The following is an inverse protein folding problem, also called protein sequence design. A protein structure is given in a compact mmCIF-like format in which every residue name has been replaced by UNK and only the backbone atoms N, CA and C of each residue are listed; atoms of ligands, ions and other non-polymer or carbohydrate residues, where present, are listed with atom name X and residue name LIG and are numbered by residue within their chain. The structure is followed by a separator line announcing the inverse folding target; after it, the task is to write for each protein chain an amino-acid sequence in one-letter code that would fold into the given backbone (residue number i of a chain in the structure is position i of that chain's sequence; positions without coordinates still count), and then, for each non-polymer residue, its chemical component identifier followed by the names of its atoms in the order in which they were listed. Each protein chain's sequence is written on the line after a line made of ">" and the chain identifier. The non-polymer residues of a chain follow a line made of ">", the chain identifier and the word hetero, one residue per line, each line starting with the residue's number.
data_IF_028240113700
#
_entry.id   IF_028240113700
#
_cell.length_a   1.000
_cell.length_b   1.000
_cell.length_c   1.000
_cell.angle_alpha   90.00
_cell.angle_beta   90.00
_cell.angle_gamma   90.00
#
_symmetry.space_group_name_H-M   'P 1'
#
loop_
_entity.id
_entity.type
_entity.pdbx_description
1 polymer ?
#
# COMPACT_ATOMS: atom_id res chain seq x y z
N UNK A 1 13.72 6.51 -76.24
CA UNK A 1 12.26 6.09 -75.85
C UNK A 1 11.59 4.47 -75.53
N UNK A 2 11.78 5.11 -74.46
CA UNK A 2 12.25 3.75 -72.80
C UNK A 2 11.14 3.63 -72.85
N UNK A 3 10.04 2.18 -73.13
CA UNK A 3 8.99 1.62 -72.03
C UNK A 3 9.56 1.17 -71.08
N UNK A 4 8.83 1.15 -69.88
CA UNK A 4 8.54 1.03 -68.24
C UNK A 4 8.07 -0.84 -68.59
N UNK A 5 8.63 -1.31 -67.63
CA UNK A 5 8.04 -2.63 -67.45
C UNK A 5 8.13 -2.46 -65.91
N UNK A 6 6.90 -2.65 -64.93
CA UNK A 6 7.02 -2.79 -63.29
C UNK A 6 6.96 -3.57 -63.18
N UNK A 7 8.23 -4.22 -62.17
CA UNK A 7 8.13 -5.00 -61.89
C UNK A 7 7.98 -4.99 -59.81
N UNK A 8 6.52 -6.09 -59.59
CA UNK A 8 5.75 -5.62 -58.66
C UNK A 8 6.99 -6.32 -57.50
N UNK A 9 7.51 -6.05 -56.88
CA UNK A 9 8.36 -6.47 -55.81
C UNK A 9 7.44 -6.78 -54.55
N UNK A 10 6.96 -7.91 -54.42
CA UNK A 10 6.51 -8.77 -52.88
C UNK A 10 8.26 -8.60 -52.24
N UNK A 11 7.61 -7.33 -51.03
CA UNK A 11 8.55 -7.46 -49.55
C UNK A 11 7.97 -8.26 -48.72
N UNK A 12 8.46 -9.37 -48.94
CA UNK A 12 8.74 -10.15 -46.97
C UNK A 12 9.22 -9.29 -45.96
N UNK A 13 7.75 -8.53 -45.35
CA UNK A 13 8.66 -8.31 -44.40
C UNK A 13 9.53 -8.96 -43.33
N UNK A 14 10.43 -9.04 -43.11
CA UNK A 14 11.48 -9.51 -42.22
C UNK A 14 11.22 -8.27 -40.90
N UNK A 15 10.75 -9.20 -39.83
CA UNK A 15 10.11 -8.91 -38.88
C UNK A 15 10.83 -9.64 -37.78
N UNK A 16 11.61 -9.82 -37.26
CA UNK A 16 12.58 -10.65 -36.10
C UNK A 16 11.86 -9.85 -35.35
N UNK A 17 10.64 -10.55 -34.50
CA UNK A 17 10.41 -9.66 -33.12
C UNK A 17 11.09 -10.39 -32.07
N UNK A 18 12.04 -10.09 -31.61
CA UNK A 18 13.15 -9.79 -31.03
C UNK A 18 11.81 -9.97 -29.18
N UNK A 19 11.95 -11.34 -28.80
CA UNK A 19 11.11 -11.57 -27.75
C UNK A 19 12.81 -11.09 -26.36
N UNK A 20 12.56 -9.95 -26.49
CA UNK A 20 13.11 -9.69 -25.00
C UNK A 20 11.99 -10.18 -23.65
N UNK A 21 12.30 -11.28 -23.42
CA UNK A 21 12.26 -11.71 -22.51
C UNK A 21 13.19 -10.44 -21.66
N UNK A 22 12.27 -10.00 -20.97
CA UNK A 22 12.13 -8.93 -19.71
C UNK A 22 12.50 -10.11 -18.50
N UNK A 23 14.09 -10.20 -18.44
CA UNK A 23 14.26 -11.28 -17.35
C UNK A 23 13.95 -9.93 -16.09
N UNK A 24 13.54 -10.48 -14.94
CA UNK A 24 12.74 -9.36 -14.29
C UNK A 24 13.98 -8.93 -13.27
N UNK A 25 14.60 -7.94 -13.30
CA UNK A 25 15.88 -7.35 -12.96
C UNK A 25 16.09 -7.98 -11.47
N UNK A 26 16.85 -8.40 -11.56
CA UNK A 26 17.73 -9.01 -10.42
C UNK A 26 18.34 -8.05 -9.96
N UNK A 27 18.41 -6.74 -10.10
CA UNK A 27 18.93 -5.42 -9.46
C UNK A 27 18.57 -4.87 -8.59
N UNK A 28 17.87 -5.67 -7.46
CA UNK A 28 17.15 -4.88 -6.14
C UNK A 28 16.62 -6.43 -5.30
N UNK A 29 17.48 -7.43 -5.38
CA UNK A 29 17.21 -7.71 -4.53
C UNK A 29 17.91 -7.06 -2.61
N UNK A 30 17.11 -6.75 -1.88
CA UNK A 30 17.33 -5.70 -1.17
C UNK A 30 18.47 -6.48 -0.24
N UNK A 31 19.21 -5.98 0.52
CA UNK A 31 20.96 -6.63 1.22
C UNK A 31 20.36 -6.21 2.70
N UNK A 32 19.46 -7.25 3.10
CA UNK A 32 19.54 -7.39 3.94
C UNK A 32 20.27 -8.21 5.14
N UNK A 33 21.01 -7.71 6.20
CA UNK A 33 22.20 -8.26 6.89
C UNK A 33 22.03 -9.62 7.01
N UNK A 34 23.16 -10.16 6.24
CA UNK A 34 23.29 -11.80 6.07
C UNK A 34 23.60 -12.35 7.99
N UNK A 35 23.16 -13.73 7.74
CA UNK A 35 23.82 -14.64 9.13
C UNK A 35 24.19 -15.56 8.72
N UNK A 36 23.88 -16.49 7.31
CA UNK A 36 24.68 -17.60 6.91
C UNK A 36 26.35 -18.01 7.59
N UNK A 37 27.36 -17.19 7.55
CA UNK A 37 28.15 -17.54 7.85
C UNK A 37 27.95 -18.02 9.26
N UNK A 38 27.58 -17.60 10.44
CA UNK A 38 27.39 -17.67 11.50
C UNK A 38 26.47 -18.93 11.98
N UNK A 39 25.34 -19.06 10.93
CA UNK A 39 24.59 -20.56 10.95
C UNK A 39 25.11 -21.42 10.35
N UNK A 40 26.70 -21.80 9.90
CA UNK A 40 26.93 -22.47 9.04
C UNK A 40 28.08 -22.86 10.49
N UNK A 41 28.77 -22.18 10.93
CA UNK A 41 29.41 -22.38 12.10
C UNK A 41 28.46 -23.02 13.41
N UNK A 42 27.54 -22.90 13.53
CA UNK A 42 26.83 -23.21 14.54
C UNK A 42 25.90 -24.50 14.30
N UNK A 43 25.82 -24.93 13.03
CA UNK A 43 25.01 -26.07 12.06
C UNK A 43 25.41 -27.15 12.91
N UNK A 44 26.47 -27.79 13.20
CA UNK A 44 26.77 -29.23 14.13
C UNK A 44 26.21 -29.15 15.60
N UNK A 45 26.37 -27.77 15.88
CA UNK A 45 25.54 -27.46 17.57
C UNK A 45 23.63 -27.72 17.39
N UNK A 46 23.48 -26.66 16.05
CA UNK A 46 21.91 -26.96 16.05
C UNK A 46 21.51 -28.06 16.10
N UNK A 47 22.42 -29.20 15.49
CA UNK A 47 22.36 -30.83 14.35
C UNK A 47 22.22 -31.71 15.97
N UNK A 48 22.77 -31.46 17.29
CA UNK A 48 23.76 -32.43 17.51
C UNK A 48 22.50 -33.19 18.41
N UNK A 49 22.11 -34.09 18.82
CA UNK A 49 21.75 -35.22 19.57
C UNK A 49 21.41 -35.03 21.12
N UNK A 50 22.43 -34.33 21.59
CA UNK A 50 22.71 -33.81 22.48
C UNK A 50 21.61 -33.41 22.94
N UNK A 51 20.60 -33.14 24.23
CA UNK A 51 20.20 -32.33 24.58
C UNK A 51 21.00 -30.89 25.17
N UNK A 52 20.84 -29.47 24.20
CA UNK A 52 21.68 -28.33 24.82
C UNK A 52 21.56 -28.35 26.73
N UNK A 53 22.23 -28.24 27.48
CA UNK A 53 21.86 -27.58 28.34
C UNK A 53 20.93 -26.53 28.28
N UNK A 54 19.82 -26.46 30.04
CA UNK A 54 18.91 -25.52 29.63
C UNK A 54 19.54 -23.98 29.89
N UNK A 55 20.73 -23.75 30.03
CA UNK A 55 21.44 -22.75 29.93
C UNK A 55 21.35 -21.83 28.71
N UNK A 56 21.35 -20.85 28.43
CA UNK A 56 20.90 -19.68 26.99
C UNK A 56 22.36 -19.69 27.20
N UNK A 57 22.86 -20.25 26.00
CA UNK A 57 24.24 -20.27 25.24
C UNK A 57 23.90 -18.77 24.59
N UNK A 58 25.41 -17.89 24.81
CA UNK A 58 25.05 -16.54 24.34
C UNK A 58 26.63 -16.59 23.56
N UNK A 59 26.65 -16.00 22.41
CA UNK A 59 27.89 -16.12 21.45
C UNK A 59 27.93 -14.89 20.92
N UNK A 60 29.32 -14.07 20.34
CA UNK A 60 29.75 -13.12 18.95
C UNK A 60 30.02 -13.85 18.11
N UNK A 61 29.74 -14.44 16.83
CA UNK A 61 30.32 -14.88 15.68
C UNK A 61 30.63 -13.60 14.64
N UNK A 62 31.94 -14.12 14.31
CA UNK A 62 32.69 -12.81 13.45
C UNK A 62 32.45 -13.28 11.90
N UNK A 63 31.33 -12.56 11.18
CA UNK A 63 31.44 -12.63 9.66
C UNK A 63 32.44 -12.64 8.93
N UNK A 64 32.48 -13.34 7.49
CA UNK A 64 33.71 -13.11 6.71
C UNK A 64 33.73 -11.66 6.12
N UNK A 65 32.44 -10.89 6.20
CA UNK A 65 31.90 -9.18 6.29
C UNK A 65 32.99 -8.34 6.95
N UNK A 66 33.43 -9.42 8.24
CA UNK A 66 33.72 -8.36 9.31
C UNK A 66 32.69 -7.95 10.42
N UNK A 67 31.58 -8.36 9.83
CA UNK A 67 30.03 -8.10 10.99
C UNK A 67 30.50 -9.17 12.27
N UNK A 68 29.62 -8.56 13.66
CA UNK A 68 29.01 -9.52 14.54
C UNK A 68 27.87 -9.79 14.38
N UNK A 69 27.51 -11.08 14.57
CA UNK A 69 26.44 -11.65 14.75
C UNK A 69 26.33 -12.10 16.38
N UNK A 70 25.26 -11.95 16.76
CA UNK A 70 24.92 -12.71 18.23
C UNK A 70 24.31 -13.78 18.21
N UNK A 71 24.44 -14.68 18.52
CA UNK A 71 23.67 -16.14 18.77
C UNK A 71 23.72 -16.38 20.02
N UNK A 72 21.88 -16.44 20.31
CA UNK A 72 21.16 -16.84 21.65
C UNK A 72 20.69 -18.57 21.48
N UNK A 73 20.38 -19.24 22.45
CA UNK A 73 19.39 -20.16 22.53
C UNK A 73 18.34 -19.87 23.43
N UNK A 74 17.06 -20.31 23.27
CA UNK A 74 16.36 -20.41 24.16
C UNK A 74 15.50 -21.36 24.23
N UNK A 75 15.22 -22.05 25.26
CA UNK A 75 14.25 -23.30 26.10
C UNK A 75 12.41 -23.12 26.31
N UNK A 76 11.92 -23.12 25.29
CA UNK A 76 10.73 -23.15 25.70
C UNK A 76 9.03 -24.50 24.92
N UNK A 77 8.34 -24.73 25.96
CA UNK A 77 7.24 -25.57 25.37
C UNK A 77 7.45 -26.30 24.59
N UNK A 78 8.74 -27.41 25.11
CA UNK A 78 9.60 -28.66 24.20
C UNK A 78 10.09 -28.24 23.23
N UNK A 79 10.71 -27.46 22.77
CA UNK A 79 11.25 -27.00 21.79
C UNK A 79 12.55 -26.13 22.59
N UNK A 80 13.82 -25.49 21.49
CA UNK A 80 14.70 -25.05 21.34
C UNK A 80 14.44 -23.49 20.53
N UNK A 81 14.87 -22.32 20.44
CA UNK A 81 14.87 -21.52 19.58
C UNK A 81 16.29 -20.92 19.52
N UNK A 82 16.94 -21.68 18.06
CA UNK A 82 18.46 -20.91 17.88
C UNK A 82 18.14 -19.03 17.28
N UNK A 83 18.49 -18.18 17.69
CA UNK A 83 18.29 -16.96 17.26
C UNK A 83 20.19 -16.31 17.07
N UNK A 84 19.88 -15.61 15.71
CA UNK A 84 21.25 -15.03 15.24
C UNK A 84 20.48 -13.76 14.92
N UNK A 85 21.05 -12.61 15.25
CA UNK A 85 20.88 -11.06 15.06
C UNK A 85 21.89 -10.50 15.11
N UNK A 86 22.00 -8.74 14.21
CA UNK A 86 23.22 -8.19 14.86
C UNK A 86 22.81 -7.24 15.67
N UNK A 87 24.02 -7.11 16.74
CA UNK A 87 24.07 -6.34 17.62
C UNK A 87 23.45 -4.75 17.15
N UNK A 88 22.61 -4.41 18.31
CA UNK A 88 21.44 -3.18 17.90
C UNK A 88 22.85 -2.06 18.77
N UNK A 89 22.18 -0.98 18.56
CA UNK A 89 22.80 0.50 19.31
C UNK A 89 23.30 0.19 20.60
N UNK A 90 22.76 -0.89 21.50
CA UNK A 90 23.40 -1.08 23.00
C UNK A 90 24.20 -2.31 22.78
N UNK A 91 24.57 -2.91 21.69
CA UNK A 91 24.88 -4.34 21.57
C UNK A 91 24.23 -5.24 22.15
N UNK A 92 22.84 -5.35 22.38
CA UNK A 92 22.14 -5.65 22.26
C UNK A 92 21.53 -7.01 21.25
N UNK A 93 20.01 -7.29 21.46
CA UNK A 93 19.55 -8.50 20.33
C UNK A 93 17.78 -7.72 20.51
N UNK A 94 17.58 -7.58 19.37
CA UNK A 94 16.41 -6.92 19.10
C UNK A 94 16.11 -7.99 18.16
N UNK A 95 14.78 -8.69 18.71
CA UNK A 95 14.21 -9.89 17.88
C UNK A 95 13.73 -9.59 16.18
N UNK A 96 12.81 -8.24 16.63
CA UNK A 96 12.09 -8.14 15.06
C UNK A 96 13.10 -6.68 14.46
N UNK A 97 14.44 -6.79 14.14
CA UNK A 97 15.58 -6.39 13.61
C UNK A 97 15.34 -7.21 12.44
N UNK A 98 15.95 -6.61 11.10
CA UNK A 98 16.17 -6.94 9.42
C UNK A 98 17.22 -7.92 10.06
N UNK A 99 17.07 -8.83 8.77
CA UNK A 99 18.33 -10.07 8.62
C UNK A 99 17.98 -11.02 10.52
N UNK A 100 17.68 -10.68 11.45
CA UNK A 100 17.59 -11.38 12.30
C UNK A 100 16.55 -13.02 12.26
N UNK A 101 17.31 -14.40 12.35
CA UNK A 101 16.72 -15.40 12.43
C UNK A 101 16.64 -16.28 13.65
N UNK A 102 15.20 -16.89 13.65
CA UNK A 102 14.89 -17.55 14.64
C UNK A 102 14.37 -19.06 14.12
N UNK A 103 15.33 -20.21 14.60
CA UNK A 103 15.12 -21.28 14.27
C UNK A 103 14.76 -21.93 15.17
N UNK A 104 13.57 -22.82 14.82
CA UNK A 104 12.53 -23.58 15.90
C UNK A 104 12.77 -24.79 15.50
N UNK A 105 13.42 -25.66 16.83
CA UNK A 105 13.81 -27.04 16.52
C UNK A 105 12.80 -28.14 17.95
N UNK A 106 12.36 -28.62 17.32
CA UNK A 106 11.57 -29.85 18.75
C UNK A 106 12.71 -30.81 19.38
N UNK A 107 12.75 -30.59 21.16
CA UNK A 107 13.06 -31.38 21.57
C UNK A 107 12.89 -32.90 21.66
N UNK A 108 12.22 -33.32 20.85
CA UNK A 108 11.98 -34.92 21.38
C UNK A 108 12.58 -35.40 20.48
N UNK A 109 12.76 -35.27 19.15
CA UNK A 109 13.03 -36.05 17.84
C UNK A 109 14.13 -34.90 16.83
N UNK A 110 14.08 -34.03 17.54
CA UNK A 110 15.51 -33.11 16.87
C UNK A 110 15.20 -32.80 15.99
N UNK A 111 13.72 -32.78 15.24
CA UNK A 111 13.18 -31.67 13.98
C UNK A 111 13.31 -30.87 14.39
N UNK A 112 14.10 -29.80 12.92
CA UNK A 112 13.41 -28.76 12.76
C UNK A 112 12.22 -28.50 12.49
N UNK A 113 11.13 -27.74 13.05
CA UNK A 113 9.72 -27.13 12.44
C UNK A 113 9.66 -26.22 11.95
N UNK A 114 10.72 -25.03 12.04
CA UNK A 114 10.06 -23.78 11.45
C UNK A 114 12.16 -22.94 11.42
N UNK A 115 11.94 -21.98 10.35
CA UNK A 115 12.58 -20.60 9.99
C UNK A 115 12.07 -19.47 10.31
N UNK A 116 11.95 -18.47 10.97
CA UNK A 116 10.98 -17.23 10.78
C UNK A 116 12.84 -15.74 10.64
N UNK A 117 12.45 -14.96 9.63
CA UNK A 117 13.41 -14.12 9.26
C UNK A 117 12.49 -12.92 9.42
N UNK A 118 13.00 -11.86 9.71
CA UNK A 118 12.75 -10.53 9.92
C UNK A 118 13.12 -9.98 8.76
N UNK A 119 12.14 -9.20 8.16
CA UNK A 119 12.64 -8.36 6.93
C UNK A 119 12.60 -7.04 6.95
N UNK A 120 11.95 -6.34 8.43
CA UNK A 120 11.56 -4.83 8.70
C UNK A 120 11.67 -4.59 9.68
N UNK A 121 12.08 -3.45 11.05
CA UNK A 121 11.64 -3.21 11.89
C UNK A 121 10.50 -3.40 12.27
N UNK A 122 9.84 -4.32 12.65
CA UNK A 122 8.23 -4.56 12.37
C UNK A 122 8.02 -5.96 13.02
N UNK A 123 7.31 -6.65 13.76
CA UNK A 123 7.05 -7.75 14.23
C UNK A 123 6.02 -8.51 13.34
N UNK A 124 5.59 -7.08 12.14
CA UNK A 124 4.60 -7.83 11.14
C UNK A 124 5.33 -8.02 9.74
N UNK A 125 6.68 -8.11 9.81
CA UNK A 125 7.25 -8.05 8.88
C UNK A 125 8.23 -8.90 8.73
N UNK A 126 7.85 -10.41 8.09
CA UNK A 126 8.81 -11.14 8.24
C UNK A 126 8.71 -12.44 7.36
N UNK A 127 9.58 -13.54 7.01
CA UNK A 127 9.21 -14.53 5.86
C UNK A 127 9.39 -15.69 7.25
N UNK A 128 8.44 -16.68 7.11
CA UNK A 128 8.39 -18.02 7.75
C UNK A 128 8.55 -19.36 6.76
N UNK A 129 9.28 -20.41 6.88
CA UNK A 129 10.09 -21.26 6.26
C UNK A 129 9.81 -22.38 6.75
N UNK A 130 8.84 -23.48 6.62
CA UNK A 130 8.11 -24.68 7.13
C UNK A 130 8.84 -25.85 6.63
N UNK A 131 9.70 -26.52 6.72
CA UNK A 131 9.74 -28.29 6.00
C UNK A 131 8.56 -28.52 5.69
N UNK A 132 8.41 -29.04 4.51
CA UNK A 132 7.53 -29.91 3.84
C UNK A 132 7.89 -30.89 2.60
N UNK A 133 7.87 -32.32 2.66
CA UNK A 133 8.19 -33.54 2.15
C UNK A 133 9.80 -33.08 1.89
N UNK A 134 10.68 -33.32 0.54
CA UNK A 134 11.85 -33.15 0.70
C UNK A 134 12.46 -31.70 0.66
N UNK A 135 11.55 -30.73 0.07
CA UNK A 135 11.42 -29.33 0.22
C UNK A 135 10.90 -28.62 1.73
N UNK A 136 10.89 -27.13 1.51
CA UNK A 136 10.28 -26.45 2.51
C UNK A 136 9.00 -25.60 1.77
N UNK A 137 7.96 -24.69 2.55
CA UNK A 137 7.16 -24.17 2.17
C UNK A 137 7.71 -22.22 3.03
N UNK A 138 7.01 -21.62 1.89
CA UNK A 138 7.43 -20.06 2.39
C UNK A 138 5.93 -19.41 2.68
N UNK A 139 5.96 -18.51 3.70
CA UNK A 139 5.44 -17.27 3.78
C UNK A 139 5.88 -16.29 3.87
N UNK A 140 5.18 -15.12 3.44
CA UNK A 140 5.94 -14.06 3.17
C UNK A 140 4.62 -12.39 4.42
N UNK A 141 4.86 -11.88 5.09
CA UNK A 141 4.16 -10.81 5.39
C UNK A 141 4.63 -9.93 5.86
N UNK A 142 3.98 -8.86 5.50
CA UNK A 142 4.72 -7.25 5.64
C UNK A 142 3.89 -6.17 6.34
N UNK A 143 3.98 -5.60 7.12
CA UNK A 143 3.31 -4.85 8.04
C UNK A 143 2.47 -5.56 8.92
N UNK A 144 2.24 -6.90 9.20
CA UNK A 144 0.86 -7.37 9.21
C UNK A 144 0.11 -8.02 8.25
N UNK A 145 0.51 -7.35 6.77
CA UNK A 145 -0.18 -7.89 5.84
C UNK A 145 0.09 -9.48 5.09
N UNK A 146 -0.79 -10.28 4.89
CA UNK A 146 -0.42 -11.38 4.74
C UNK A 146 0.40 -11.18 2.88
N UNK A 147 1.10 -11.14 2.34
CA UNK A 147 1.11 -11.29 0.28
C UNK A 147 1.62 -12.67 0.63
N UNK A 148 2.45 -13.75 0.39
CA UNK A 148 2.73 -15.22 -0.08
C UNK A 148 2.08 -15.99 1.44
N UNK A 149 1.43 -16.64 0.99
CA UNK A 149 1.25 -17.80 1.95
C UNK A 149 1.46 -19.47 0.94
N UNK A 150 2.22 -20.30 1.67
CA UNK A 150 2.38 -21.96 1.12
C UNK A 150 3.21 -21.73 0.07
N UNK A 151 4.05 -20.62 -0.57
CA UNK A 151 5.21 -20.46 -1.52
C UNK A 151 5.93 -21.76 -1.34
N UNK A 152 6.03 -22.47 -2.68
CA UNK A 152 6.96 -24.25 -2.81
C UNK A 152 8.40 -23.42 -2.88
N UNK A 153 9.20 -24.08 -2.11
CA UNK A 153 10.89 -23.95 -1.95
C UNK A 153 11.32 -25.07 -2.38
N UNK A 154 12.28 -25.23 -3.13
CA UNK A 154 12.87 -26.19 -3.68
C UNK A 154 13.90 -26.76 -3.00
N UNK A 155 14.29 -26.16 -1.62
CA UNK A 155 15.64 -26.29 -0.99
C UNK A 155 15.41 -27.25 0.54
N UNK A 156 15.63 -27.85 0.88
CA UNK A 156 15.60 -28.67 2.41
C UNK A 156 16.20 -27.84 3.07
N UNK A 157 14.90 -28.08 4.04
CA UNK A 157 15.44 -27.18 5.28
C UNK A 157 17.13 -27.15 6.11
N UNK A 158 17.54 -27.95 6.25
CA UNK A 158 19.07 -28.35 6.09
C UNK A 158 19.57 -27.09 5.35
N UNK A 159 19.29 -27.16 4.02
CA UNK A 159 20.09 -26.30 3.20
C UNK A 159 19.75 -25.18 3.28
N UNK A 160 18.78 -24.46 3.48
CA UNK A 160 17.97 -23.17 4.00
C UNK A 160 18.39 -22.54 5.35
N UNK A 161 18.72 -23.63 6.18
CA UNK A 161 19.26 -23.25 7.69
C UNK A 161 20.48 -22.61 7.25
N UNK A 162 21.34 -22.80 6.11
CA UNK A 162 22.65 -22.17 6.23
C UNK A 162 23.16 -21.77 4.96
N UNK A 163 22.10 -21.65 4.07
CA UNK A 163 22.38 -20.63 2.41
C UNK A 163 21.98 -19.07 2.74
N UNK A 164 22.90 -18.46 2.20
CA UNK A 164 22.18 -17.27 1.88
C UNK A 164 21.20 -17.07 1.42
N UNK A 165 20.51 -15.65 2.40
CA UNK A 165 18.84 -15.53 1.72
C UNK A 165 19.15 -15.15 0.47
N UNK A 166 19.86 -14.34 -0.44
CA UNK A 166 20.18 -14.49 -1.92
C UNK A 166 19.31 -16.33 -2.52
N UNK A 167 20.22 -17.01 -1.74
CA UNK A 167 19.26 -18.21 -2.32
C UNK A 167 18.16 -18.82 -2.42
N UNK A 168 17.35 -18.13 -1.24
CA UNK A 168 16.29 -17.95 -0.61
C UNK A 168 15.26 -16.94 -1.97
N UNK A 169 15.87 -16.32 -1.84
CA UNK A 169 15.23 -15.24 -3.15
C UNK A 169 15.75 -15.52 -4.40
N UNK A 170 16.80 -16.31 -4.84
CA UNK A 170 16.38 -16.82 -6.20
C UNK A 170 15.76 -18.03 -6.44
N UNK A 171 15.17 -18.94 -5.57
CA UNK A 171 14.74 -20.00 -5.76
C UNK A 171 13.31 -19.81 -5.68
N UNK A 172 12.69 -18.68 -5.05
CA UNK A 172 11.38 -18.21 -5.21
C UNK A 172 11.20 -17.20 -6.04
N UNK A 173 12.08 -16.75 -6.71
CA UNK A 173 11.92 -15.48 -7.39
C UNK A 173 10.91 -15.41 -8.75
N UNK A 174 10.44 -16.57 -9.63
CA UNK A 174 9.41 -16.76 -10.35
C UNK A 174 8.17 -16.26 -9.70
N UNK A 175 7.63 -16.42 -8.66
CA UNK A 175 6.51 -16.26 -7.90
C UNK A 175 6.42 -15.05 -6.86
N UNK A 176 7.98 -15.06 -6.12
CA UNK A 176 7.67 -13.86 -5.06
C UNK A 176 8.27 -12.81 -5.48
N UNK A 177 7.68 -11.70 -5.39
CA UNK A 177 7.89 -10.38 -5.97
C UNK A 177 8.88 -10.00 -4.74
N UNK A 178 10.10 -9.97 -4.96
CA UNK A 178 11.25 -9.98 -4.02
C UNK A 178 11.50 -7.83 -3.76
N UNK A 179 11.03 -7.05 -4.50
CA UNK A 179 10.93 -5.58 -4.37
C UNK A 179 10.13 -5.04 -3.76
N UNK A 180 8.76 -6.17 -3.41
CA UNK A 180 8.37 -5.61 -2.12
C UNK A 180 8.89 -4.91 -0.63
N UNK A 181 10.45 -5.36 -0.89
CA UNK A 181 11.27 -4.52 0.21
C UNK A 181 11.83 -3.46 -0.17
N UNK A 182 12.18 -3.38 -1.37
CA UNK A 182 12.80 -1.80 -1.50
C UNK A 182 12.05 -0.83 -1.51
N UNK A 183 11.74 -0.65 0.25
CA UNK A 183 11.17 0.55 0.81
C UNK A 183 12.82 1.75 0.92
N UNK A 184 12.23 2.67 0.05
CA UNK A 184 12.98 4.24 0.18
C UNK A 184 12.55 5.12 1.17
N UNK A 185 12.57 4.93 2.26
CA UNK A 185 12.44 5.83 3.23
C UNK A 185 12.45 7.19 3.62
N UNK A 186 13.33 7.72 2.52
CA UNK A 186 13.34 9.60 2.65
C UNK A 186 12.94 10.33 1.07
N UNK A 187 11.79 9.37 0.48
CA UNK A 187 11.23 9.86 -0.52
C UNK A 187 10.59 10.60 -0.19
N UNK A 188 10.75 12.30 -1.05
CA UNK A 188 9.64 13.32 -0.78
C UNK A 188 8.48 13.54 -1.17
N UNK A 189 8.03 12.39 -2.02
CA UNK A 189 6.22 11.98 -1.62
C UNK A 189 5.56 11.39 -0.78
N UNK A 190 6.67 10.62 0.76
CA UNK A 190 5.65 10.28 1.41
C UNK A 190 5.59 11.16 2.68
N UNK A 191 6.86 12.38 2.64
CA UNK A 191 6.63 13.51 3.30
C UNK A 191 5.32 14.60 3.15
N UNK A 192 5.24 14.58 1.58
CA UNK A 192 3.83 15.33 1.23
C UNK A 192 2.59 14.73 1.67
N UNK A 193 2.47 13.03 2.14
CA UNK A 193 1.09 12.56 2.45
C UNK A 193 1.09 13.05 3.68
N UNK A 194 2.43 12.39 4.18
CA UNK A 194 2.08 12.63 5.96
C UNK A 194 2.39 14.23 6.35
N UNK A 195 2.34 15.00 5.42
CA UNK A 195 2.16 16.73 5.94
C UNK A 195 0.97 16.91 5.66
N UNK A 196 0.34 16.48 4.78
CA UNK A 196 -1.24 16.83 4.17
C UNK A 196 -2.25 16.07 5.71
N UNK A 197 -1.81 14.82 6.27
CA UNK A 197 -2.49 14.37 7.21
C UNK A 197 -2.49 14.75 8.04
N UNK A 198 -1.06 15.34 8.61
CA UNK A 198 -0.75 16.25 10.00
C UNK A 198 -1.46 17.51 9.49
N UNK A 199 -1.64 18.15 8.82
CA UNK A 199 -2.57 19.52 8.17
C UNK A 199 -4.06 18.82 8.50
N UNK A 200 -4.46 17.99 8.10
CA UNK A 200 -5.91 17.67 8.26
C UNK A 200 -6.23 17.36 9.51
N UNK A 201 -5.50 16.30 10.25
CA UNK A 201 -5.93 16.11 11.20
C UNK A 201 -6.69 16.90 12.68
N UNK A 202 -5.67 17.76 12.58
CA UNK A 202 -6.65 18.56 13.97
C UNK A 202 -7.97 19.43 13.16
N UNK A 203 -8.36 19.41 12.11
CA UNK A 203 -9.39 20.27 11.40
C UNK A 203 -10.56 19.32 11.32
N UNK A 204 -10.30 18.05 11.67
CA UNK A 204 -11.37 16.76 11.68
C UNK A 204 -12.61 17.13 12.03
N UNK A 205 -12.04 17.55 13.77
CA UNK A 205 -13.07 17.81 14.45
C UNK A 205 -14.18 18.85 14.28
N UNK A 206 -13.61 20.00 13.49
CA UNK A 206 -14.44 20.90 13.52
C UNK A 206 -15.56 21.02 12.30
N UNK A 207 -15.22 19.68 11.29
CA UNK A 207 -15.97 19.48 10.06
C UNK A 207 -17.31 19.41 10.39
N UNK A 208 -18.44 19.77 10.50
CA UNK A 208 -19.76 19.53 10.42
C UNK A 208 -19.78 18.18 9.41
N UNK A 209 -21.04 17.66 9.84
CA UNK A 209 -21.81 16.17 8.94
C UNK A 209 -22.84 16.80 8.12
N UNK A 210 -23.33 16.38 7.37
CA UNK A 210 -24.30 16.68 6.72
C UNK A 210 -24.68 16.00 5.77
N UNK A 211 -26.27 15.44 5.22
CA UNK A 211 -26.43 14.82 4.07
C UNK A 211 -26.35 15.74 2.68
N UNK A 212 -26.21 15.18 1.84
CA UNK A 212 -25.84 15.71 0.86
C UNK A 212 -24.85 17.06 0.82
N UNK A 213 -23.95 17.21 1.78
CA UNK A 213 -23.53 17.99 2.41
C UNK A 213 -22.03 18.26 1.43
N UNK A 214 -21.28 19.41 0.92
CA UNK A 214 -20.42 19.81 0.61
C UNK A 214 -19.86 21.35 0.29
N UNK A 215 -18.97 21.84 -0.43
CA UNK A 215 -18.07 23.15 -0.60
C UNK A 215 -17.85 23.65 -1.87
N UNK A 216 -18.70 24.61 -2.46
CA UNK A 216 -18.40 24.91 -3.98
C UNK A 216 -16.87 25.67 -4.13
N UNK A 217 -16.54 25.96 -5.34
CA UNK A 217 -15.81 26.81 -5.60
C UNK A 217 -15.25 27.77 -4.89
N UNK A 218 -16.07 28.34 -4.39
CA UNK A 218 -15.43 29.56 -3.58
C UNK A 218 -15.36 29.83 -2.08
N UNK A 219 -15.89 28.32 -1.43
CA UNK A 219 -15.58 28.17 -0.30
C UNK A 219 -16.97 27.70 0.65
N UNK A 220 -17.68 28.49 -0.27
CA UNK A 220 -19.41 27.94 0.56
C UNK A 220 -19.47 27.08 0.54
N UNK A 221 -20.31 26.49 2.11
CA UNK A 221 -21.43 25.37 2.51
C UNK A 221 -22.58 24.94 1.32
N UNK A 222 -22.64 24.53 0.52
CA UNK A 222 -23.12 23.83 0.10
C UNK A 222 -24.31 22.53 -0.15
N UNK A 223 -25.53 21.88 -0.66
CA UNK A 223 -25.87 21.00 -1.03
C UNK A 223 -25.03 20.72 -2.62
N UNK A 224 -24.87 19.28 -2.34
CA UNK A 224 -23.95 19.03 -3.46
C UNK A 224 -24.64 18.78 -5.07
N UNK A 225 -26.20 18.63 -4.73
CA UNK A 225 -27.07 18.44 -5.81
C UNK A 225 -27.44 19.59 -6.33
N UNK A 226 -27.73 20.43 -5.40
CA UNK A 226 -29.04 21.42 -6.13
C UNK A 226 -27.59 23.08 -6.04
N UNK A 227 -26.72 22.65 -5.49
CA UNK A 227 -25.69 24.14 -4.72
C UNK A 227 -26.61 25.19 -4.36
N UNK A 228 -27.77 24.88 -3.58
CA UNK A 228 -27.99 25.56 -2.59
C UNK A 228 -27.35 25.85 -1.08
N UNK A 229 -27.57 27.31 -1.10
CA UNK A 229 -26.78 26.84 0.34
C UNK A 229 -27.08 26.32 1.89
N UNK A 230 -25.97 25.31 2.63
CA UNK A 230 -26.84 24.94 3.73
C UNK A 230 -26.88 25.41 4.57
N UNK A 231 -28.09 24.63 5.85
CA UNK A 231 -28.49 25.73 6.94
C UNK A 231 -27.61 25.19 8.19
N UNK A 232 -27.55 26.27 9.52
CA UNK A 232 -27.28 25.67 10.73
C UNK A 232 -25.81 25.36 10.62
N UNK A 233 -24.18 26.10 9.60
CA UNK A 233 -23.56 25.61 10.00
C UNK A 233 -22.64 24.92 8.60
N UNK A 234 -23.57 24.14 8.07
CA UNK A 234 -23.30 23.04 7.31
C UNK A 234 -22.13 22.05 7.16
N UNK A 235 -22.48 21.36 6.80
CA UNK A 235 -21.23 19.96 6.45
C UNK A 235 -21.03 19.10 6.28
N UNK A 236 -20.18 18.14 5.94
CA UNK A 236 -20.02 17.32 4.50
C UNK A 236 -20.52 15.99 5.06
N UNK A 237 -21.00 15.57 3.72
CA UNK A 237 -21.10 13.49 3.27
C UNK A 237 -19.91 13.42 2.94
N UNK A 238 -19.67 11.78 2.74
CA UNK A 238 -18.65 11.40 2.38
C UNK A 238 -17.72 12.06 0.89
N UNK A 239 -18.75 12.21 0.17
CA UNK A 239 -18.62 12.82 -1.26
C UNK A 239 -18.02 14.00 -1.36
N UNK A 240 -18.40 14.96 -0.47
CA UNK A 240 -18.04 16.44 -0.15
C UNK A 240 -16.88 16.22 0.45
N UNK A 241 -16.65 15.47 1.41
CA UNK A 241 -15.49 15.13 2.25
C UNK A 241 -14.20 15.02 1.63
N UNK A 242 -14.27 14.00 0.22
CA UNK A 242 -13.16 14.00 -0.64
C UNK A 242 -13.17 15.33 -1.40
N UNK A 243 -14.31 15.78 -1.94
CA UNK A 243 -13.51 16.94 -2.95
C UNK A 243 -12.96 17.80 -1.75
N UNK A 244 -13.67 18.36 -0.48
CA UNK A 244 -12.50 19.33 -0.05
C UNK A 244 -11.10 18.79 0.92
N UNK A 245 -10.73 17.74 0.93
CA UNK A 245 -9.59 17.39 0.54
C UNK A 245 -8.75 17.49 -0.66
N UNK A 246 -9.50 16.90 -1.49
CA UNK A 246 -9.05 17.15 -3.36
C UNK A 246 -8.75 18.82 -3.07
N UNK A 247 -9.68 19.68 -2.88
CA UNK A 247 -9.61 21.51 -3.12
C UNK A 247 -8.40 21.74 -2.21
N UNK A 248 -8.02 21.40 -0.55
CA UNK A 248 -6.73 21.52 -0.29
C UNK A 248 -5.75 21.65 -0.45
N UNK A 249 -5.70 20.59 -1.45
CA UNK A 249 -4.23 20.68 -2.39
C UNK A 249 -4.54 21.66 -3.37
N UNK A 250 -5.51 22.29 -3.73
CA UNK A 250 -5.37 23.48 -4.92
C UNK A 250 -6.00 24.46 -4.21
N UNK A 251 -6.08 24.65 -3.27
CA UNK A 251 -5.98 26.30 -2.59
C UNK A 251 -4.82 26.61 -2.67
N UNK A 252 -3.87 26.14 -2.45
CA UNK A 252 -2.54 26.82 -2.07
C UNK A 252 -1.99 26.99 -3.15
N UNK A 253 -2.40 26.47 -4.95
CA UNK A 253 -1.59 26.62 -5.95
C UNK A 253 -2.95 27.67 -7.11
N UNK A 254 -3.96 28.08 -6.41
CA UNK A 254 -5.27 28.47 -7.13
C UNK A 254 -5.93 29.60 -6.28
N UNK A 255 -6.07 29.52 -5.31
CA UNK A 255 -6.87 30.35 -4.32
C UNK A 255 -8.25 29.89 -4.79
N UNK A 256 -8.40 28.79 -5.28
CA UNK A 256 -9.98 28.80 -5.02
C UNK A 256 -10.56 27.22 -5.67
N UNK A 257 -11.07 26.11 -5.19
CA UNK A 257 -11.72 24.91 -4.60
C UNK A 257 -12.31 24.66 -6.45
N UNK A 258 -12.71 23.41 -6.81
CA UNK A 258 -13.31 22.38 -7.99
C UNK A 258 -14.85 22.62 -7.98
N UNK A 259 -15.00 23.60 -9.09
CA UNK A 259 -16.63 23.51 -9.53
C UNK A 259 -17.34 22.59 -8.91
N UNK A 260 -18.19 22.49 -8.69
CA UNK A 260 -19.32 21.28 -8.41
C UNK A 260 -20.07 20.45 -9.74
N UNK A 261 -20.01 21.50 -10.88
CA UNK A 261 -20.77 21.25 -11.90
C UNK A 261 -20.34 19.85 -12.97
N UNK A 262 -18.87 20.18 -12.96
CA UNK A 262 -18.29 19.10 -13.87
C UNK A 262 -17.93 17.43 -12.93
N UNK A 263 -18.24 17.98 -11.60
CA UNK A 263 -18.30 16.92 -10.57
C UNK A 263 -19.23 15.90 -10.76
N UNK A 264 -20.65 16.55 -10.57
CA UNK A 264 -21.48 15.66 -11.07
C UNK A 264 -21.77 15.06 -12.14
N UNK A 265 -20.95 15.10 -13.63
CA UNK A 265 -21.27 14.33 -14.48
C UNK A 265 -20.84 13.19 -14.67
N UNK A 266 -22.40 12.45 -15.52
CA UNK A 266 -22.17 10.68 -15.34
C UNK A 266 -21.83 10.29 -16.71
N UNK A 267 -20.71 9.36 -16.50
CA UNK A 267 -20.48 8.62 -17.57
C UNK A 267 -20.82 7.17 -18.23
N UNK A 268 -22.09 7.33 -18.51
CA UNK A 268 -23.09 6.30 -19.00
C UNK A 268 -22.33 5.55 -19.92
N UNK A 269 -21.60 6.02 -21.08
CA UNK A 269 -21.00 4.79 -21.86
C UNK A 269 -19.96 4.19 -21.70
N UNK A 270 -18.89 4.39 -20.35
CA UNK A 270 -17.95 3.73 -19.62
C UNK A 270 -18.06 2.47 -18.58
N UNK A 271 -19.37 2.60 -18.21
CA UNK A 271 -19.78 1.93 -17.32
C UNK A 271 -21.27 1.93 -16.67
N UNK A 272 -21.76 0.56 -15.85
CA UNK A 272 -22.78 0.29 -16.58
C UNK A 272 -23.39 -0.92 -17.12
N UNK A 273 -24.76 -0.87 -16.83
CA UNK A 273 -25.58 -2.23 -17.88
C UNK A 273 -26.67 -1.35 -18.21
N UNK A 274 -27.47 -1.99 -19.40
CA UNK A 274 -28.63 -1.44 -19.85
C UNK A 274 -29.89 -1.86 -19.16
N UNK A 275 -29.58 -2.46 -17.75
CA UNK A 275 -30.05 -2.66 -16.58
C UNK A 275 -30.06 -1.98 -15.39
N UNK A 276 -28.95 -1.17 -15.30
CA UNK A 276 -28.98 -0.31 -14.44
C UNK A 276 -29.24 1.37 -15.10
N UNK A 277 -28.73 1.03 -15.62
CA UNK A 277 -29.35 2.42 -17.27
C UNK A 277 -30.79 3.43 -16.78
N UNK A 278 -31.53 2.33 -16.43
CA UNK A 278 -33.24 2.30 -16.31
C UNK A 278 -33.37 3.31 -15.10
N UNK A 279 -31.99 3.15 -13.80
CA UNK A 279 -32.29 3.62 -12.30
C UNK A 279 -31.24 4.57 -12.09
N UNK A 280 -30.34 5.21 -13.33
CA UNK A 280 -29.84 6.40 -13.07
C UNK A 280 -30.40 7.86 -12.78
N UNK A 281 -31.43 7.73 -13.14
CA UNK A 281 -31.96 9.11 -12.70
C UNK A 281 -32.87 9.01 -11.41
N UNK A 282 -33.26 7.94 -10.99
CA UNK A 282 -34.06 7.96 -9.65
C UNK A 282 -33.36 7.23 -8.75
N UNK A 283 -31.87 6.96 -8.74
CA UNK A 283 -31.17 5.98 -8.08
C UNK A 283 -29.41 6.33 -7.86
N UNK A 284 -29.22 6.75 -8.83
CA UNK A 284 -27.50 6.94 -9.62
C UNK A 284 -26.63 6.15 -9.12
N UNK A 285 -26.73 4.79 -9.41
CA UNK A 285 -25.94 3.84 -8.67
C UNK A 285 -24.37 4.14 -8.87
N UNK A 286 -24.09 4.94 -9.22
CA UNK A 286 -22.34 5.17 -10.05
C UNK A 286 -21.78 6.46 -9.40
N UNK A 287 -22.94 7.27 -8.85
CA UNK A 287 -22.23 8.64 -8.02
C UNK A 287 -21.40 8.39 -7.62
N UNK A 288 -20.68 7.72 -6.55
CA UNK A 288 -19.34 7.66 -6.29
C UNK A 288 -18.34 7.55 -6.89
N UNK A 289 -18.69 6.65 -7.75
CA UNK A 289 -17.40 6.05 -9.07
C UNK A 289 -17.31 7.15 -10.25
N UNK A 290 -18.42 8.04 -10.52
CA UNK A 290 -18.33 9.03 -11.27
C UNK A 290 -17.25 10.03 -10.75
N UNK A 291 -17.84 10.31 -9.52
CA UNK A 291 -17.28 11.44 -8.56
C UNK A 291 -16.13 11.38 -8.57
N UNK A 292 -15.62 10.25 -7.91
CA UNK A 292 -13.97 10.29 -7.35
C UNK A 292 -13.50 10.34 -9.05
N UNK A 293 -13.77 9.57 -10.02
CA UNK A 293 -13.40 10.12 -11.05
C UNK A 293 -12.74 11.76 -11.83
N UNK A 294 -13.93 12.14 -11.41
CA UNK A 294 -14.04 13.60 -11.58
C UNK A 294 -13.33 14.26 -11.29
N UNK A 295 -13.37 14.28 -9.51
CA UNK A 295 -12.69 14.84 -8.77
C UNK A 295 -10.51 14.43 -9.74
N UNK A 296 -10.62 13.44 -9.82
CA UNK A 296 -9.14 13.18 -10.34
C UNK A 296 -8.95 13.66 -11.64
N UNK A 297 -9.84 13.70 -12.73
CA UNK A 297 -9.56 14.51 -13.78
C UNK A 297 -9.51 16.13 -14.05
N UNK A 298 -10.16 16.43 -13.13
CA UNK A 298 -10.15 17.92 -12.81
C UNK A 298 -8.86 18.24 -11.69
N UNK A 299 -8.84 17.22 -11.13
CA UNK A 299 -7.42 17.72 -9.79
C UNK A 299 -6.42 17.91 -11.29
N UNK A 300 -6.06 16.96 -11.90
CA UNK A 300 -4.65 16.43 -12.93
C UNK A 300 -5.13 17.67 -13.43
N UNK A 301 -5.73 17.77 -14.45
CA UNK A 301 -6.31 18.73 -15.66
C UNK A 301 -5.85 20.50 -15.37
N UNK A 302 -6.05 20.49 -14.29
CA UNK A 302 -5.33 21.58 -13.66
C UNK A 302 -4.16 21.54 -13.28
N UNK A 303 -3.34 20.96 -13.07
CA UNK A 303 -1.81 20.54 -12.70
C UNK A 303 -0.99 20.68 -13.81
N UNK A 304 -1.85 19.68 -14.85
CA UNK A 304 -0.72 19.79 -15.88
C UNK A 304 -1.11 20.28 -17.12
N UNK A 305 -0.83 22.07 -16.95
CA UNK A 305 -1.01 23.53 -17.96
C UNK A 305 -0.46 22.90 -19.12
N UNK A 306 0.80 22.11 -19.51
CA UNK A 306 1.43 21.92 -20.67
C UNK A 306 1.42 21.12 -21.93
N UNK A 307 0.20 20.61 -22.19
CA UNK A 307 -0.17 19.59 -23.38
C UNK A 307 -1.92 18.99 -23.01
N UNK A 308 -2.88 19.95 -24.02
CA UNK A 308 -3.97 19.44 -24.38
C UNK A 308 -3.54 17.87 -25.44
N UNK A 309 -3.61 16.73 -24.74
CA UNK A 309 -3.80 15.61 -24.75
C UNK A 309 -5.32 14.67 -24.70
N UNK A 310 -5.68 14.55 -26.23
CA UNK A 310 -7.05 14.24 -25.74
C UNK A 310 -7.63 12.94 -25.35
N UNK A 311 -6.55 12.14 -24.81
CA UNK A 311 -6.48 10.68 -23.69
C UNK A 311 -6.66 11.12 -22.55
N UNK A 312 -6.27 12.66 -22.07
CA UNK A 312 -6.65 12.92 -20.47
C UNK A 312 -8.13 13.29 -20.58
N UNK A 313 -9.01 13.45 -21.50
CA UNK A 313 -10.10 13.31 -21.24
C UNK A 313 -11.16 12.83 -20.44
N UNK A 314 -10.60 11.34 -20.38
CA UNK A 314 -10.91 9.70 -20.54
C UNK A 314 -10.68 10.10 -18.59
N UNK A 315 -11.69 9.96 -17.77
CA UNK A 315 -11.99 10.03 -16.31
C UNK A 315 -11.48 8.37 -15.99
N UNK A 316 -11.24 7.42 -17.03
CA UNK A 316 -10.46 6.42 -16.58
C UNK A 316 -8.98 6.00 -16.06
N UNK A 317 -8.01 6.71 -16.88
CA UNK A 317 -7.18 7.18 -16.75
C UNK A 317 -6.50 7.11 -15.28
N UNK A 318 -7.11 7.47 -14.61
CA UNK A 318 -6.67 7.80 -13.05
C UNK A 318 -7.45 6.51 -12.12
N UNK A 319 -7.77 5.36 -12.87
CA UNK A 319 -7.67 4.57 -12.26
C UNK A 319 -7.26 3.17 -11.43
N UNK A 320 -7.13 2.57 -10.37
CA UNK A 320 -6.21 1.87 -10.08
C UNK A 320 -6.54 0.66 -10.38
N UNK A 321 -6.20 0.18 -11.49
CA UNK A 321 -6.61 -1.53 -12.39
C UNK A 321 -5.70 -2.73 -12.43
N UNK A 322 -4.23 -2.28 -11.96
CA UNK A 322 -3.45 -3.56 -11.96
C UNK A 322 -3.51 -4.69 -11.06
N UNK A 323 -3.47 -6.02 -11.88
CA UNK A 323 -4.27 -7.60 -11.67
C UNK A 323 -2.85 -7.99 -10.35
N UNK A 324 -1.84 -7.35 -10.28
CA UNK A 324 -0.62 -7.67 -9.54
C UNK A 324 -0.95 -7.33 -8.02
N UNK A 325 -1.74 -6.03 -7.83
CA UNK A 325 -2.16 -5.76 -6.74
C UNK A 325 -3.59 -6.63 -6.02
N UNK A 326 -3.69 -7.54 -6.51
CA UNK A 326 -5.09 -8.52 -6.27
C UNK A 326 -6.41 -8.35 -8.08
N UNK A 327 -7.65 -9.16 -6.76
CA UNK A 327 -8.25 -9.20 -8.22
C UNK A 327 -9.15 -8.01 -8.89
N UNK A 328 -8.91 -7.20 -9.45
CA UNK A 328 -9.93 -6.30 -9.78
C UNK A 328 -10.73 -6.61 -10.38
N UNK A 329 -11.84 -5.89 -10.62
CA UNK A 329 -12.94 -6.00 -11.14
C UNK A 329 -13.54 -4.47 -11.75
N UNK A 330 -13.69 -4.58 -13.41
CA UNK A 330 -13.83 -3.55 -13.50
C UNK A 330 -14.77 -2.29 -13.46
N UNK A 331 -14.88 -1.17 -13.08
CA UNK A 331 -15.86 -0.67 -12.55
C UNK A 331 -16.10 -0.87 -11.02
N UNK A 332 -15.94 -2.24 -10.72
CA UNK A 332 -16.68 -2.16 -9.09
C UNK A 332 -14.94 -2.40 -8.25
N UNK A 333 -13.64 -2.12 -8.38
CA UNK A 333 -12.24 -1.84 -8.04
C UNK A 333 -11.78 -3.67 -7.62
N UNK A 334 -11.32 -3.17 -6.16
CA UNK A 334 -10.59 -4.15 -5.57
C UNK A 334 -11.88 -4.97 -4.47
N UNK A 335 -11.70 -6.53 -3.89
CA UNK A 335 -12.10 -6.82 -2.79
C UNK A 335 -11.66 -5.82 -1.64
N UNK A 336 -12.36 -5.45 -0.67
CA UNK A 336 -12.18 -4.54 0.86
C UNK A 336 -11.13 -5.52 1.31
N UNK A 337 -11.26 -6.95 1.45
CA UNK A 337 -10.23 -7.69 2.26
C UNK A 337 -8.81 -7.53 1.39
N UNK A 338 -8.65 -7.34 0.64
CA UNK A 338 -7.53 -7.06 -0.06
C UNK A 338 -6.50 -5.89 -0.18
N UNK A 339 -7.83 -4.79 0.74
CA UNK A 339 -7.44 -3.18 0.35
C UNK A 339 -5.76 -3.02 0.59
N UNK A 340 -5.64 -3.20 2.10
CA UNK A 340 -4.50 -2.76 2.41
C UNK A 340 -3.21 -3.43 2.08
N UNK A 341 -3.15 -4.37 1.62
CA UNK A 341 -2.21 -5.16 0.41
C UNK A 341 -1.82 -4.29 -0.79
N UNK A 342 -2.79 -4.12 -1.44
CA UNK A 342 -3.27 -3.00 -2.85
C UNK A 342 -2.73 -1.76 -2.43
N UNK A 343 -2.82 -0.93 -0.95
CA UNK A 343 -2.57 0.02 -0.31
C UNK A 343 -1.00 0.21 -0.41
N UNK A 344 -0.80 -0.95 0.10
CA UNK A 344 1.36 -1.39 0.89
C UNK A 344 1.53 -1.43 -0.77
N UNK A 345 1.62 -1.65 -1.39
CA UNK A 345 1.74 -1.98 -2.76
C UNK A 345 1.93 -0.55 -3.51
N UNK A 346 0.62 0.01 -3.36
CA UNK A 346 0.91 1.70 -4.16
C UNK A 346 1.36 2.47 -3.54
N UNK A 347 1.58 2.51 -1.64
CA UNK A 347 2.77 3.22 -1.41
C UNK A 347 4.10 2.92 -1.75
N UNK A 348 4.58 1.82 -2.40
CA UNK A 348 6.04 1.62 -2.70
C UNK A 348 6.04 1.58 -4.55
N UNK A 349 4.77 1.39 -5.18
CA UNK A 349 5.39 1.99 -6.36
C UNK A 349 5.42 3.31 -6.86
N UNK A 350 4.63 4.09 -6.35
CA UNK A 350 3.30 5.61 -6.54
C UNK A 350 3.70 5.98 -5.56
N UNK A 351 4.71 6.44 -5.06
CA UNK A 351 4.88 7.24 -4.22
C UNK A 351 4.88 8.57 -3.35
N UNK A 352 3.91 9.50 -2.45
CA UNK A 352 3.49 10.48 -3.28
C UNK A 352 1.95 10.86 -3.61
N UNK A 353 1.05 9.82 -3.87
CA UNK A 353 -0.26 9.34 -4.61
C UNK A 353 -0.86 9.45 -2.87
N UNK A 354 -2.43 10.00 -2.91
CA UNK A 354 -3.32 9.10 -2.25
C UNK A 354 -4.41 8.81 -3.30
N UNK A 355 -5.35 8.52 -2.53
CA UNK A 355 -6.39 7.35 -3.36
C UNK A 355 -7.85 7.71 -2.81
N UNK A 356 -8.31 8.39 -3.19
CA UNK A 356 -10.02 7.94 -3.50
C UNK A 356 -10.87 6.90 -3.62
N UNK A 357 -11.60 6.50 -2.55
CA UNK A 357 -12.33 5.05 -2.64
C UNK A 357 -13.76 5.02 -3.00
N UNK A 358 -14.22 4.51 -3.84
CA UNK A 358 -15.49 4.38 -4.01
C UNK A 358 -15.85 3.17 -3.56
N UNK A 359 -16.86 2.98 -2.21
CA UNK A 359 -17.43 1.69 -2.01
C UNK A 359 -18.27 1.16 -2.80
N UNK A 360 -18.71 0.26 -3.66
CA UNK A 360 -19.05 -0.79 -4.72
C UNK A 360 -20.14 -1.82 -3.74
N UNK A 361 -21.45 -1.77 -2.99
CA UNK A 361 -22.00 -2.73 -2.59
C UNK A 361 -23.59 -2.91 -3.10
N UNK A 362 -24.28 -3.71 -2.84
CA UNK A 362 -25.41 -4.16 -2.87
C UNK A 362 -26.38 -3.39 -2.33
N UNK A 363 -27.47 -2.54 -2.60
CA UNK A 363 -27.94 -1.59 -2.04
C UNK A 363 -29.67 -1.68 -2.41
N UNK A 364 -30.49 -1.22 -1.45
CA UNK A 364 -31.73 -1.51 -1.60
C UNK A 364 -32.27 -2.72 -1.97
N UNK A 365 -33.60 -2.74 -2.23
CA UNK A 365 -34.86 -4.38 -1.55
C UNK A 365 -35.50 -4.35 -2.80
N UNK A 366 -35.44 -3.48 -3.82
CA UNK A 366 -36.70 -3.73 -4.78
C UNK A 366 -36.09 -2.61 -6.21
N UNK A 367 -35.21 -3.05 -7.29
CA UNK A 367 -34.07 -4.26 -7.21
C UNK A 367 -33.38 -4.07 -6.26
N UNK A 368 -32.66 -5.26 -5.66
CA UNK A 368 -31.20 -4.77 -5.02
C UNK A 368 -30.37 -4.42 -6.30
N UNK A 369 -29.77 -3.22 -6.33
CA UNK A 369 -29.07 -2.96 -7.04
C UNK A 369 -27.42 -2.79 -6.38
N UNK A 370 -26.37 -3.08 -7.35
CA UNK A 370 -25.02 -2.61 -7.14
C UNK A 370 -24.60 -1.34 -7.23
N UNK A 371 -24.27 -0.66 -5.51
CA UNK A 371 -24.27 0.97 -6.09
C UNK A 371 -22.37 1.51 -5.44
N UNK A 372 -22.65 2.49 -5.73
CA UNK A 372 -21.22 3.44 -5.33
C UNK A 372 -21.38 4.14 -4.22
N UNK A 373 -21.69 3.59 -2.91
CA UNK A 373 -22.73 4.00 -1.89
C UNK A 373 -21.98 4.92 -1.00
N UNK A 374 -20.77 4.93 -0.92
CA UNK A 374 -20.08 5.50 0.07
C UNK A 374 -18.38 5.80 -0.46
N UNK A 375 -17.55 7.25 0.08
CA UNK A 375 -16.28 7.56 -0.51
C UNK A 375 -15.67 7.60 0.92
N UNK A 376 -14.20 7.24 0.34
CA UNK A 376 -13.10 7.37 1.69
C UNK A 376 -11.87 7.50 0.53
N UNK A 377 -10.92 8.63 1.88
CA UNK A 377 -9.56 9.05 1.33
C UNK A 377 -8.69 7.69 1.82
N UNK A 378 -7.71 7.64 1.25
CA UNK A 378 -6.76 7.07 2.03
C UNK A 378 -5.35 7.22 1.56
N UNK A 379 -4.52 7.50 2.92
CA UNK A 379 -3.16 8.20 2.46
C UNK A 379 -2.13 7.37 3.04
N UNK A 380 -1.31 6.86 2.55
CA UNK A 380 -0.64 5.48 2.43
C UNK A 380 0.88 5.82 2.26
N UNK A 381 1.62 5.90 2.82
CA UNK A 381 3.04 5.77 3.18
C UNK A 381 3.84 5.31 4.37
N UNK A 382 5.33 5.07 3.66
CA UNK A 382 6.51 4.63 4.59
C UNK A 382 6.59 5.83 5.43
N UNK A 383 7.25 5.84 6.51
CA UNK A 383 7.89 6.69 8.18
C UNK A 383 9.27 6.25 7.86
N UNK A 384 9.65 7.59 8.66
CA UNK A 384 11.55 7.28 8.27
C UNK A 384 12.19 6.16 8.69
N UNK A 385 11.21 5.50 9.41
CA UNK A 385 11.61 4.23 10.06
C UNK A 385 11.47 3.04 8.87
N UNK A 386 10.82 3.38 7.63
CA UNK A 386 10.35 2.40 7.04
C UNK A 386 8.92 1.55 7.37
N UNK A 387 8.53 1.87 8.13
CA UNK A 387 6.75 1.26 8.62
C UNK A 387 5.94 2.16 7.62
N UNK A 388 5.27 0.60 7.06
CA UNK A 388 4.01 1.02 6.60
C UNK A 388 3.10 2.29 7.62
N UNK A 389 2.52 2.96 6.90
CA UNK A 389 1.17 3.72 7.69
C UNK A 389 0.65 3.84 6.47
N UNK A 390 -0.78 4.09 7.17
CA UNK A 390 -2.02 4.64 6.55
C UNK A 390 -2.92 5.08 7.17
N UNK A 391 -3.50 6.28 6.67
CA UNK A 391 -4.64 7.32 7.25
C UNK A 391 -5.77 6.56 6.00
N UNK A 392 -7.62 6.69 6.85
CA UNK A 392 -8.60 6.66 6.45
C UNK A 392 -9.32 7.39 7.07
N UNK A 393 -10.17 8.22 5.99
CA UNK A 393 -10.70 9.54 6.33
C UNK A 393 -12.09 9.33 5.35
N UNK A 394 -12.84 9.73 6.40
CA UNK A 394 -14.30 9.54 5.67
C UNK A 394 -15.09 10.51 6.33
N UNK A 395 -16.05 11.44 5.71
CA UNK A 395 -16.93 11.88 6.23
C UNK A 395 -16.85 13.15 7.90
N UNK A 396 -15.31 13.59 7.50
CA UNK A 396 -14.64 14.36 8.06
C UNK A 396 -13.80 14.02 9.59
N UNK A 397 -13.88 12.58 9.68
CA UNK A 397 -13.05 11.78 10.50
C UNK A 397 -12.36 10.60 9.79
N UNK A 398 -11.49 10.29 11.24
CA UNK A 398 -10.48 9.75 10.60
C UNK A 398 -10.98 8.50 11.32
N UNK A 399 -10.83 7.19 10.38
CA UNK A 399 -11.42 5.92 10.73
C UNK A 399 -10.06 5.35 10.83
N UNK A 400 -10.29 3.44 10.40
CA UNK A 400 -9.28 2.62 10.30
C UNK A 400 -9.63 1.52 9.26
N UNK A 401 -8.97 1.13 8.73
CA UNK A 401 -9.11 -0.23 7.19
C UNK A 401 -10.49 -1.18 8.14
N UNK A 402 -10.38 -1.40 9.88
CA UNK A 402 -10.89 -2.49 10.56
C UNK A 402 -12.69 -2.60 10.39
N UNK A 403 -12.47 -0.77 10.76
CA UNK A 403 -14.05 -0.58 10.64
C UNK A 403 -14.52 -0.20 9.15
N UNK A 404 -14.03 0.04 8.04
CA UNK A 404 -14.20 -0.14 6.97
C UNK A 404 -14.61 -1.56 6.46
N UNK A 405 -13.67 -2.41 6.98
CA UNK A 405 -14.32 -3.92 6.61
C UNK A 405 -15.29 -4.63 7.46
N UNK A 406 -15.56 -3.69 8.77
CA UNK A 406 -16.56 -4.27 9.56
C UNK A 406 -18.26 -3.87 8.89
N UNK A 407 -18.41 -3.07 8.34
CA UNK A 407 -18.95 -1.96 7.80
C UNK A 407 -19.27 -2.39 6.37
N UNK A 408 -18.12 -2.81 5.59
CA UNK A 408 -17.98 -3.58 4.06
C UNK A 408 -17.41 -4.34 3.75
N UNK A 409 -17.00 -5.49 4.32
CA UNK A 409 -16.80 -6.75 4.30
C UNK A 409 -17.43 -7.72 3.23
N UNK A 410 -16.93 -8.02 2.93
CA UNK A 410 -17.09 -8.74 1.26
C UNK A 410 -17.28 -7.97 -0.24
N UNK A 411 -17.20 -6.62 -0.05
CA UNK A 411 -17.56 -5.76 -0.68
C UNK A 411 -16.86 -5.40 -1.40
N UNK A 412 -16.69 -4.42 -2.62
CA UNK A 412 -15.29 -3.82 -3.56
C UNK A 412 -15.43 -1.97 -3.16
N UNK A 413 -13.95 -2.32 -3.43
CA UNK A 413 -13.44 -0.61 -3.10
C UNK A 413 -13.06 0.09 -4.86
N UNK A 414 -13.95 0.89 -5.10
CA UNK A 414 -12.69 1.48 -7.05
C UNK A 414 -11.82 2.61 -6.23
N UNK A 415 -10.82 2.59 -6.65
CA UNK A 415 -9.64 3.44 -6.59
C UNK A 415 -9.17 4.29 -7.41
N UNK A 416 -9.04 5.66 -7.30
CA UNK A 416 -8.45 6.71 -8.20
C UNK A 416 -7.86 7.25 -7.85
N UNK A 417 -6.78 7.56 -8.21
CA UNK A 417 -5.00 8.24 -7.94
C UNK A 417 -5.28 9.62 -7.84
N UNK A 418 -4.60 10.13 -6.98
CA UNK A 418 -4.98 12.05 -6.56
C UNK A 418 -3.45 12.12 -5.98
N UNK A 419 -2.23 12.79 -6.59
CA UNK A 419 -0.89 13.43 -6.57
C UNK A 419 -0.90 14.77 -5.50
N UNK A 420 -0.79 14.05 -4.53
CA UNK A 420 -0.47 14.82 -3.19
C UNK A 420 0.47 16.22 -3.34
N UNK A 421 -0.21 17.55 -3.39
CA UNK A 421 0.22 18.45 -3.58
C UNK A 421 1.57 18.52 -2.67
N UNK A 422 2.67 20.15 -2.69
CA UNK A 422 3.78 20.32 -2.06
C UNK A 422 3.41 20.72 -0.83
N UNK A 423 1.94 20.95 -0.70
CA UNK A 423 1.41 21.98 -0.02
C UNK A 423 -0.01 21.49 0.62
N UNK A 424 -0.61 21.39 1.30
CA UNK A 424 -2.05 21.33 1.55
C UNK A 424 -2.90 22.59 2.51
N UNK A 425 -3.62 23.26 1.99
CA UNK A 425 -4.78 24.61 2.97
C UNK A 425 -5.92 24.21 3.41
N UNK A 426 -6.34 23.33 4.03
CA UNK A 426 -7.46 23.15 4.94
C UNK A 426 -9.02 24.38 4.29
N UNK A 427 -9.44 23.74 3.53
CA UNK A 427 -10.78 24.61 2.85
C UNK A 427 -12.15 25.03 4.08
N UNK A 428 -11.73 26.22 3.79
CA UNK A 428 -13.11 26.99 4.21
C UNK A 428 -13.30 27.06 6.28
N UNK A 429 -11.88 26.80 6.51
CA UNK A 429 -11.38 27.05 8.20
C UNK A 429 -10.73 27.93 8.36
N UNK A 430 -10.80 29.39 8.55
CA UNK A 430 -9.89 30.41 8.89
C UNK A 430 -8.75 29.80 9.60
N UNK A 431 -8.02 30.31 9.55
CA UNK A 431 -6.02 30.03 10.63
C UNK A 431 -6.44 30.11 11.63
N UNK A 432 -7.00 28.88 12.27
CA UNK A 432 -6.92 29.18 13.98
C UNK A 432 -6.37 27.70 14.02
N UNK A 433 -5.61 26.95 13.21
CA UNK A 433 -4.76 26.23 13.07
C UNK A 433 -3.25 26.77 13.70
N UNK A 434 -2.74 27.06 14.75
CA UNK A 434 -0.89 27.58 14.91
C UNK A 434 -0.28 26.87 14.42
N UNK A 435 0.67 28.22 13.79
CA UNK A 435 1.93 27.81 12.70
C UNK A 435 2.21 26.69 13.85
N UNK A 436 2.25 25.38 13.18
CA UNK A 436 3.13 24.22 13.30
C UNK A 436 4.57 23.90 13.15
N UNK A 437 5.08 24.94 12.63
CA UNK A 437 6.47 25.24 12.14
C UNK A 437 7.34 25.24 13.51
N UNK A 438 6.56 25.23 14.79
CA UNK A 438 6.87 25.00 16.10
C UNK A 438 7.09 23.27 16.76
N UNK A 439 6.25 22.37 16.06
CA UNK A 439 6.55 21.19 16.38
C UNK A 439 7.48 20.56 15.37
N UNK A 440 8.91 20.85 15.92
CA UNK A 440 10.29 19.82 16.26
C UNK A 440 9.95 18.24 16.52
N UNK A 441 10.53 17.42 16.05
CA UNK A 441 10.37 15.95 15.80
C UNK A 441 11.45 15.80 17.18
N UNK A 442 11.20 16.01 18.29
CA UNK A 442 11.66 14.69 19.25
C UNK A 442 11.80 15.96 20.47
N UNK A 443 10.62 16.57 21.01
CA UNK A 443 11.15 17.12 22.34
C UNK A 443 10.80 16.15 23.27
N UNK A 444 11.39 15.64 24.44
CA UNK A 444 10.98 14.87 25.67
C UNK A 444 10.38 16.08 26.62
N UNK A 445 9.48 15.54 27.26
CA UNK A 445 8.92 16.66 28.36
C UNK A 445 9.63 16.36 29.42
N UNK A 446 10.50 17.31 29.82
CA UNK A 446 10.68 17.85 30.69
C UNK A 446 9.98 18.15 32.14
N UNK A 447 9.72 17.77 32.91
CA UNK A 447 8.70 17.77 34.17
C UNK A 447 9.40 19.03 34.96
N UNK A 448 8.47 20.66 35.04
CA UNK A 448 8.99 21.09 36.55
C UNK A 448 7.31 21.14 36.71
#
# INVERSE_FOLDING_TARGET
>A
MMRDVRVRALRLGAGWGLFLCLAPALAALTVLPETDHARREMLSFMTSLHRPSPETRREALRQRSGDIVLFRTYHQGGRIYYVFAHPDQEGGITLAAPGTWIIRRRLEDGAFEQAKIFLQHHEGSFLRIVPRGAGAVLEMDLAGIPFYRGVPVPLSMRRLLTAPLRTLQESTAGIVDWSLLDVRRDHQGYRRVMDAVTRIRPVLPLLGDADDGGMNAAGEMVYIATELPQEDGGGFNCSGFAKWVVDGFLLPLRGEGLPLAPLRERHRDLRGTSWSSRLEESRDPYFGLDWTRNLALQYHGLRDFRTKDPSRDDPRQWDVRNPALGEYRENLGFPLDQLERVLYWLALREPGHIYLGSVSRSFGDAPVLRQHAHVAVFFPWFDLSGRFRLAVMERGIETDLESLNRRYGGEFVHLVRIQAGSSFSPPGVDQAVPDLSVLEPGGRAIPD
#
